data_IF_043824649106
#
_entry.id   IF_043824649106
#
_cell.length_a   1.000
_cell.length_b   1.000
_cell.length_c   1.000
_cell.angle_alpha   90.00
_cell.angle_beta   90.00
_cell.angle_gamma   90.00
#
_symmetry.space_group_name_H-M   'P 1'
#
loop_
_entity.id
_entity.type
_entity.pdbx_description
1 polymer ?
#
# COMPACT_ATOMS: atom_id res chain seq x y z
N UNK A 1 23.23 -14.91 -11.78
CA UNK A 1 24.35 -14.87 -11.20
C UNK A 1 23.78 -13.62 -9.96
N UNK A 2 23.91 -14.65 -9.21
CA UNK A 2 22.96 -13.68 -7.72
C UNK A 2 24.40 -13.11 -7.03
N UNK A 3 24.49 -11.72 -6.94
CA UNK A 3 25.40 -10.82 -6.40
C UNK A 3 25.06 -10.94 -4.83
N UNK A 4 26.12 -11.93 -4.19
CA UNK A 4 25.87 -12.06 -2.31
C UNK A 4 26.60 -10.74 -2.30
N UNK A 5 25.76 -9.71 -2.13
CA UNK A 5 26.29 -8.89 -2.01
C UNK A 5 26.54 -8.78 -0.16
N UNK A 6 27.86 -9.57 0.43
CA UNK A 6 28.11 -9.58 1.68
C UNK A 6 27.80 -8.29 2.79
N UNK A 7 27.58 -8.93 4.13
CA UNK A 7 27.10 -8.08 4.48
C UNK A 7 27.42 -6.51 4.78
N UNK A 8 26.90 -5.61 4.60
CA UNK A 8 27.57 -3.87 4.43
C UNK A 8 28.27 -4.08 6.11
N UNK A 9 29.55 -3.35 5.80
CA UNK A 9 30.33 -2.62 6.93
C UNK A 9 29.49 -2.18 8.04
N UNK A 10 29.31 -1.97 9.13
CA UNK A 10 28.87 -1.30 10.52
C UNK A 10 26.97 -1.86 10.50
N UNK A 11 27.04 -2.75 10.27
CA UNK A 11 25.14 -2.86 11.10
C UNK A 11 25.36 -3.95 11.97
N UNK A 12 23.85 -3.39 13.22
CA UNK A 12 23.91 -4.12 14.15
C UNK A 12 23.51 -5.64 13.85
N UNK A 13 24.26 -6.29 14.66
CA UNK A 13 24.26 -8.06 14.44
C UNK A 13 22.49 -8.32 14.86
N UNK A 14 21.95 -7.95 15.17
CA UNK A 14 20.18 -8.49 15.06
C UNK A 14 19.71 -8.13 13.52
N UNK A 15 20.07 -6.55 12.87
CA UNK A 15 19.86 -6.69 11.46
C UNK A 15 20.45 -7.30 10.33
N UNK A 16 21.65 -7.77 10.63
CA UNK A 16 21.79 -8.73 9.42
C UNK A 16 21.57 -10.36 9.87
N UNK A 17 21.51 -10.60 10.41
CA UNK A 17 21.60 -12.47 10.78
C UNK A 17 20.01 -12.40 11.90
N UNK A 18 19.46 -11.49 12.15
CA UNK A 18 18.01 -12.15 13.01
C UNK A 18 16.66 -11.54 12.36
N UNK A 19 16.70 -11.35 11.18
CA UNK A 19 15.57 -10.61 10.54
C UNK A 19 14.47 -11.99 10.32
N UNK A 20 13.06 -11.60 11.17
CA UNK A 20 11.91 -12.62 11.33
C UNK A 20 11.74 -12.67 9.35
N UNK A 21 11.10 -14.13 9.05
CA UNK A 21 10.05 -14.48 8.03
C UNK A 21 9.14 -13.90 8.03
N UNK A 22 8.23 -13.55 8.54
CA UNK A 22 7.22 -12.70 8.62
C UNK A 22 7.08 -11.31 9.35
N UNK A 23 6.10 -10.49 9.15
CA UNK A 23 6.02 -9.11 9.76
C UNK A 23 5.31 -9.04 11.08
N UNK A 24 6.27 -8.80 12.26
CA UNK A 24 5.86 -9.00 13.48
C UNK A 24 4.26 -7.93 13.61
N UNK A 25 3.27 -8.09 14.68
CA UNK A 25 2.38 -7.10 14.82
C UNK A 25 2.58 -6.70 16.19
N UNK A 26 3.22 -6.78 16.90
CA UNK A 26 3.77 -6.13 18.18
C UNK A 26 5.43 -6.40 18.49
N UNK A 27 6.21 -5.21 19.45
CA UNK A 27 7.46 -5.86 19.48
C UNK A 27 7.61 -4.43 20.53
N UNK A 28 7.87 -5.47 22.13
CA UNK A 28 8.15 -4.81 23.22
C UNK A 28 9.88 -4.04 22.73
N UNK A 29 10.68 -4.52 22.07
CA UNK A 29 11.80 -3.72 22.21
C UNK A 29 10.98 -1.73 20.44
N UNK A 30 10.23 -2.03 19.95
CA UNK A 30 9.63 -1.18 18.97
C UNK A 30 9.44 -0.21 20.49
N UNK A 31 8.54 -0.97 21.35
CA UNK A 31 7.59 0.21 22.05
C UNK A 31 8.50 0.62 23.17
N UNK A 32 9.98 0.19 23.01
CA UNK A 32 11.05 0.87 24.63
C UNK A 32 11.50 1.75 23.79
N UNK A 33 12.14 1.69 22.29
CA UNK A 33 12.27 2.51 21.37
C UNK A 33 11.56 3.65 20.93
N UNK A 34 10.21 3.89 20.83
CA UNK A 34 9.49 5.12 20.97
C UNK A 34 9.14 5.67 21.98
N UNK A 35 9.01 4.50 23.68
CA UNK A 35 9.04 5.35 24.39
C UNK A 35 10.60 6.46 24.78
N UNK A 36 12.14 6.06 24.56
CA UNK A 36 13.10 6.51 24.41
C UNK A 36 12.60 7.65 23.53
N UNK A 37 12.28 7.63 22.16
CA UNK A 37 12.02 8.55 21.19
C UNK A 37 11.26 9.87 21.93
N UNK A 38 10.27 9.46 22.67
CA UNK A 38 9.43 10.66 23.38
C UNK A 38 9.98 11.23 24.62
N UNK A 39 11.04 10.69 24.85
CA UNK A 39 11.97 11.83 26.09
C UNK A 39 12.86 12.04 25.38
N UNK A 40 13.60 11.92 24.33
CA UNK A 40 14.69 12.42 23.88
C UNK A 40 14.11 14.11 23.18
N UNK A 41 12.77 13.91 22.43
CA UNK A 41 12.11 15.18 22.13
C UNK A 41 11.39 16.61 23.33
N UNK A 42 11.50 15.94 24.17
CA UNK A 42 11.29 16.48 25.51
C UNK A 42 9.96 17.27 25.20
N UNK A 43 9.03 16.45 24.71
CA UNK A 43 7.61 16.76 24.44
C UNK A 43 6.82 17.38 25.50
N UNK A 44 5.97 18.02 25.89
CA UNK A 44 5.00 18.07 26.77
C UNK A 44 4.06 16.75 27.16
N UNK A 45 4.81 16.46 27.87
CA UNK A 45 3.91 15.11 28.74
C UNK A 45 2.77 15.03 29.32
N UNK A 46 2.40 16.45 29.80
CA UNK A 46 1.11 16.41 30.25
C UNK A 46 -0.13 17.03 29.32
N UNK A 47 0.35 17.55 28.22
CA UNK A 47 -0.42 17.68 27.14
C UNK A 47 -0.75 16.30 26.07
N UNK A 48 0.35 15.81 26.27
CA UNK A 48 0.31 14.22 25.51
C UNK A 48 -0.56 13.07 26.50
N UNK A 49 -0.74 12.96 27.92
CA UNK A 49 -1.56 12.47 28.38
C UNK A 49 -2.74 12.96 28.78
N UNK A 50 -2.92 14.07 28.64
CA UNK A 50 -4.76 14.53 28.56
C UNK A 50 -5.28 14.15 26.74
N UNK A 51 -4.04 14.33 26.07
CA UNK A 51 -4.85 14.10 24.62
C UNK A 51 -4.54 12.51 24.54
N UNK A 52 -4.19 11.51 24.82
CA UNK A 52 -4.15 10.25 24.94
C UNK A 52 -5.49 9.91 26.04
N UNK A 53 -6.14 10.48 26.80
CA UNK A 53 -7.05 10.20 27.92
C UNK A 53 -8.32 10.79 27.33
N UNK A 54 -8.26 12.03 26.58
CA UNK A 54 -9.36 12.26 25.70
C UNK A 54 -9.84 11.64 24.01
N UNK A 55 -8.54 11.26 23.54
CA UNK A 55 -9.01 10.58 21.89
C UNK A 55 -9.08 9.34 22.35
N UNK A 56 -8.63 8.36 23.74
CA UNK A 56 -7.98 7.26 23.38
C UNK A 56 -9.19 6.48 24.48
N UNK A 57 -9.19 7.27 25.63
CA UNK A 57 -10.08 6.78 26.91
C UNK A 57 -9.71 6.03 27.67
N UNK A 58 -8.11 6.24 27.81
CA UNK A 58 -7.06 5.40 28.41
C UNK A 58 -6.44 6.29 29.40
N UNK A 59 -5.97 5.84 30.95
CA UNK A 59 -5.10 6.67 31.67
C UNK A 59 -3.75 6.42 31.51
N UNK A 60 -3.15 7.81 31.38
CA UNK A 60 -1.68 7.54 31.56
C UNK A 60 -1.06 7.26 32.90
N UNK A 61 -0.62 6.06 33.61
CA UNK A 61 -0.21 6.27 35.20
C UNK A 61 0.55 7.32 35.70
N UNK A 62 0.27 7.94 36.90
CA UNK A 62 1.03 9.36 37.23
C UNK A 62 1.81 8.72 38.29
N UNK A 63 3.13 8.50 38.36
CA UNK A 63 4.21 8.32 39.69
C UNK A 63 3.92 9.92 40.57
N UNK A 64 5.18 10.19 41.20
CA UNK A 64 5.29 11.42 42.24
C UNK A 64 5.71 12.52 41.78
N UNK A 65 6.30 12.57 40.60
CA UNK A 65 6.33 13.96 39.92
C UNK A 65 6.35 13.70 38.60
N UNK A 66 5.81 12.70 37.75
CA UNK A 66 5.82 12.81 36.30
C UNK A 66 4.86 11.52 36.02
N UNK A 67 4.76 11.66 34.84
CA UNK A 67 3.95 10.48 33.76
C UNK A 67 4.28 9.36 33.69
N UNK A 68 4.60 7.84 34.08
CA UNK A 68 4.96 6.59 33.61
C UNK A 68 4.86 5.99 31.90
N UNK A 69 5.46 7.04 31.34
CA UNK A 69 5.06 6.94 29.77
C UNK A 69 5.92 5.49 29.44
N UNK A 70 7.20 5.00 30.15
CA UNK A 70 7.47 3.66 29.65
C UNK A 70 6.54 2.71 30.12
N UNK A 71 6.37 2.37 31.78
CA UNK A 71 5.17 1.47 32.03
C UNK A 71 3.86 1.24 31.22
N UNK A 72 3.28 2.39 30.56
CA UNK A 72 2.43 2.78 29.97
C UNK A 72 2.55 2.00 28.20
N UNK A 73 3.53 2.77 27.79
CA UNK A 73 3.66 2.15 26.25
C UNK A 73 3.87 0.82 26.34
N UNK A 74 4.84 0.22 27.33
CA UNK A 74 5.27 -1.19 27.44
C UNK A 74 3.88 -2.18 27.58
N UNK A 75 2.98 -1.95 28.49
CA UNK A 75 1.59 -2.22 29.08
C UNK A 75 0.65 -2.32 28.38
N UNK A 76 0.21 -1.07 27.22
CA UNK A 76 -1.16 -0.64 26.79
C UNK A 76 -1.22 -1.56 25.47
N UNK A 77 -2.69 -1.79 25.15
CA UNK A 77 -2.98 -2.20 24.14
C UNK A 77 -2.18 -2.36 22.62
N UNK A 78 -2.51 -3.02 21.90
CA UNK A 78 -1.50 -2.75 20.62
C UNK A 78 -2.10 -1.65 19.84
N UNK A 79 -3.58 -1.63 19.86
CA UNK A 79 -4.12 -0.25 19.30
C UNK A 79 -4.01 1.02 20.21
N UNK A 80 -3.54 1.15 21.46
CA UNK A 80 -3.52 2.56 21.98
C UNK A 80 -2.21 3.05 21.84
N UNK A 81 -0.64 1.83 20.99
CA UNK A 81 0.20 2.03 21.32
C UNK A 81 0.32 2.65 19.99
N UNK A 82 -0.38 2.60 18.78
CA UNK A 82 -0.64 2.72 17.27
C UNK A 82 -1.32 3.85 16.95
N UNK A 83 -2.12 4.27 18.22
CA UNK A 83 -2.81 5.40 18.09
C UNK A 83 -2.10 6.38 18.77
N UNK A 84 -1.23 6.52 20.03
CA UNK A 84 -0.28 7.18 20.60
C UNK A 84 0.37 7.80 19.47
N UNK A 85 1.10 7.02 18.93
CA UNK A 85 1.93 7.43 17.50
C UNK A 85 1.63 8.54 16.43
N UNK A 86 0.32 8.68 16.43
CA UNK A 86 -0.43 9.29 15.77
C UNK A 86 -0.73 10.35 16.55
N UNK A 87 -1.31 10.75 17.84
CA UNK A 87 -1.91 11.44 18.77
C UNK A 87 0.08 12.48 19.34
N UNK A 88 0.74 11.86 19.54
CA UNK A 88 2.16 12.89 19.25
C UNK A 88 2.03 13.52 18.26
N UNK A 89 1.91 13.50 17.37
CA UNK A 89 2.42 14.27 16.24
C UNK A 89 1.08 15.15 16.21
N UNK A 90 -0.21 15.29 16.60
CA UNK A 90 -0.87 16.16 17.02
C UNK A 90 -0.85 17.12 18.04
N UNK A 91 0.07 16.70 19.28
CA UNK A 91 0.55 17.39 20.20
C UNK A 91 1.51 18.27 19.54
N UNK A 92 2.74 17.75 19.08
CA UNK A 92 4.08 18.52 18.23
C UNK A 92 3.23 20.03 17.21
N UNK A 93 2.26 19.35 16.83
CA UNK A 93 1.84 20.54 15.76
C UNK A 93 2.59 20.03 14.32
N UNK A 94 1.72 21.12 13.40
CA UNK A 94 2.08 21.05 12.27
C UNK A 94 3.27 21.26 11.37
N UNK A 95 3.70 22.86 12.17
CA UNK A 95 5.02 23.16 12.11
C UNK A 95 5.91 22.96 12.52
N UNK A 96 5.97 22.42 13.74
CA UNK A 96 7.45 22.04 14.46
C UNK A 96 8.01 21.35 13.65
N UNK A 97 9.49 21.45 13.90
CA UNK A 97 10.49 20.71 13.00
C UNK A 97 10.16 18.75 14.07
N UNK A 98 10.44 18.81 14.84
CA UNK A 98 10.01 17.46 15.92
C UNK A 98 9.53 16.59 15.09
N UNK A 99 8.28 17.41 14.26
CA UNK A 99 7.20 15.92 13.52
C UNK A 99 8.25 15.75 12.60
N UNK A 100 9.27 15.92 11.55
CA UNK A 100 9.71 15.20 10.52
C UNK A 100 10.29 14.60 11.26
N UNK A 101 11.59 14.46 12.27
CA UNK A 101 12.13 13.91 13.55
C UNK A 101 11.01 12.58 13.83
N UNK A 102 9.86 12.44 14.23
CA UNK A 102 8.91 11.70 14.88
C UNK A 102 8.61 10.90 13.65
N UNK A 103 8.15 10.74 12.30
CA UNK A 103 7.74 10.44 11.27
C UNK A 103 9.14 9.33 11.35
N UNK A 104 10.12 10.27 11.00
CA UNK A 104 11.90 9.31 10.41
C UNK A 104 11.93 8.20 11.20
N UNK A 105 12.29 8.66 12.29
CA UNK A 105 12.71 7.55 13.56
C UNK A 105 11.66 6.97 14.02
N UNK A 106 10.14 6.99 13.79
CA UNK A 106 9.00 6.13 14.08
C UNK A 106 9.24 4.91 12.64
N UNK A 107 8.88 5.47 11.41
CA UNK A 107 9.28 4.59 10.36
C UNK A 107 10.99 3.86 10.76
N UNK A 108 11.48 4.05 11.01
CA UNK A 108 12.99 3.69 10.61
C UNK A 108 12.82 1.96 12.43
N UNK A 109 11.89 2.72 13.03
CA UNK A 109 12.18 1.62 14.37
C UNK A 109 10.96 0.19 14.07
N UNK A 110 9.78 0.82 12.96
CA UNK A 110 9.14 -0.19 12.24
C UNK A 110 9.70 -1.42 12.00
N UNK A 111 10.27 -0.38 10.36
CA UNK A 111 11.24 -0.98 9.36
C UNK A 111 12.41 -1.92 9.87
N UNK A 112 13.03 -1.62 11.25
CA UNK A 112 14.18 -1.88 11.86
C UNK A 112 13.76 -3.49 12.63
N UNK A 113 12.07 -3.28 13.80
CA UNK A 113 11.92 -4.43 14.05
C UNK A 113 10.99 -5.00 13.73
N UNK A 114 10.86 -4.97 12.41
CA UNK A 114 10.00 -6.00 11.18
C UNK A 114 8.59 -6.00 10.92
N UNK A 115 7.93 -4.67 11.98
CA UNK A 115 6.63 -4.39 12.05
C UNK A 115 6.15 -4.84 10.80
N UNK A 116 4.25 -5.17 11.10
CA UNK A 116 3.92 -5.00 10.02
C UNK A 116 2.59 -3.49 9.90
N UNK A 117 3.28 -2.44 10.16
CA UNK A 117 2.96 -0.98 10.04
C UNK A 117 4.05 -0.19 9.46
N UNK A 118 3.48 0.56 8.98
CA UNK A 118 4.18 1.50 8.57
C UNK A 118 3.50 3.20 8.53
N UNK A 119 4.32 4.51 9.09
CA UNK A 119 3.92 5.87 8.94
C UNK A 119 3.46 6.40 7.29
N UNK A 120 2.04 7.17 6.85
CA UNK A 120 2.45 7.98 5.91
C UNK A 120 3.10 9.32 6.12
N UNK A 121 3.15 10.36 5.41
CA UNK A 121 3.59 11.30 5.02
C UNK A 121 3.47 12.46 5.78
N UNK A 122 1.60 11.94 6.63
CA UNK A 122 0.92 12.73 7.17
C UNK A 122 1.37 12.13 8.91
N UNK A 123 1.76 10.99 9.26
CA UNK A 123 2.12 10.40 9.74
C UNK A 123 0.95 9.29 10.88
N UNK A 124 0.40 9.00 9.96
CA UNK A 124 -1.21 8.38 10.12
C UNK A 124 -0.40 6.57 10.35
N UNK A 125 -0.41 5.57 10.83
CA UNK A 125 -0.22 4.46 11.17
C UNK A 125 -1.34 3.90 10.00
N UNK A 126 -0.26 2.65 9.08
CA UNK A 126 -1.32 1.73 8.51
C UNK A 126 -0.81 0.79 8.68
N UNK A 127 -1.46 -0.09 8.19
CA UNK A 127 -0.82 -1.65 8.08
C UNK A 127 -0.27 -2.12 6.72
N UNK A 128 0.90 -2.85 6.79
CA UNK A 128 1.78 -3.35 5.80
C UNK A 128 1.24 -4.60 5.83
N UNK A 129 1.06 -4.42 4.21
CA UNK A 129 0.19 -6.21 3.11
C UNK A 129 1.69 -7.02 3.42
N UNK A 130 2.32 -7.10 2.48
CA UNK A 130 3.48 -7.36 2.20
C UNK A 130 4.39 -6.69 1.54
N UNK A 131 5.43 -6.70 1.50
CA UNK A 131 6.82 -6.35 0.86
C UNK A 131 6.70 -5.91 -1.01
N UNK A 132 6.28 -7.48 -1.61
CA UNK A 132 5.89 -7.66 -2.58
C UNK A 132 4.41 -6.64 -3.09
N UNK A 133 3.72 -6.76 -2.71
CA UNK A 133 2.66 -5.81 -2.82
C UNK A 133 2.89 -4.28 -2.92
N UNK A 134 3.80 -4.10 -2.11
CA UNK A 134 4.15 -2.37 -2.47
C UNK A 134 5.51 -2.58 -3.36
N UNK A 135 6.49 -3.48 -3.49
CA UNK A 135 7.04 -3.36 -5.14
C UNK A 135 6.06 -3.47 -6.21
N UNK A 136 5.08 -4.26 -6.58
CA UNK A 136 4.23 -4.16 -7.32
C UNK A 136 3.39 -2.86 -7.25
N UNK A 137 2.76 -2.45 -6.27
CA UNK A 137 2.38 -1.02 -6.48
C UNK A 137 3.09 0.17 -7.10
N UNK A 138 4.26 0.35 -6.49
CA UNK A 138 4.91 1.51 -6.70
C UNK A 138 5.77 1.02 -8.55
N UNK A 139 5.92 0.09 -8.65
CA UNK A 139 6.36 -0.48 -9.62
C UNK A 139 5.13 -0.20 -11.01
N UNK A 140 3.51 -0.18 -10.64
CA UNK A 140 2.50 -0.14 -11.27
C UNK A 140 2.39 1.86 -11.95
N UNK A 141 2.70 2.38 -10.30
CA UNK A 141 2.87 3.84 -10.04
C UNK A 141 3.81 4.30 -11.29
N UNK A 142 4.96 3.93 -11.07
CA UNK A 142 6.03 4.35 -12.15
C UNK A 142 5.79 4.50 -13.28
N UNK A 143 5.00 3.17 -13.96
CA UNK A 143 4.53 2.82 -15.32
C UNK A 143 3.62 3.42 -15.84
N UNK A 144 2.53 4.49 -14.34
CA UNK A 144 1.75 5.11 -14.88
C UNK A 144 2.41 6.90 -14.44
N UNK A 145 3.10 7.40 -14.93
CA UNK A 145 4.24 8.48 -14.42
C UNK A 145 3.48 9.63 -15.67
N UNK A 146 3.30 9.20 -16.82
CA UNK A 146 2.54 9.98 -17.74
C UNK A 146 1.27 10.99 -17.84
N UNK A 147 1.47 11.85 -18.04
CA UNK A 147 0.13 12.79 -17.31
C UNK A 147 -1.30 11.83 -18.56
N UNK A 148 -1.11 11.30 -19.47
CA UNK A 148 -2.06 10.15 -19.76
C UNK A 148 -2.91 9.67 -19.07
N UNK A 149 -1.85 8.70 -18.26
CA UNK A 149 -2.63 7.94 -17.25
C UNK A 149 -2.74 8.85 -15.71
N UNK A 150 -2.93 9.83 -15.37
CA UNK A 150 -2.93 10.67 -14.58
C UNK A 150 -4.80 10.22 -13.65
N UNK A 151 -5.52 9.70 -14.28
CA UNK A 151 -6.82 9.23 -13.70
C UNK A 151 -6.57 7.74 -13.36
N UNK A 152 -5.97 7.02 -14.04
CA UNK A 152 -5.75 5.55 -13.75
C UNK A 152 -4.76 5.43 -12.52
N UNK A 153 -3.36 6.18 -12.71
CA UNK A 153 -3.12 6.71 -11.26
C UNK A 153 -3.52 6.81 -9.93
N UNK A 154 -4.66 7.81 -9.82
CA UNK A 154 -5.74 7.80 -8.97
C UNK A 154 -6.45 6.91 -8.53
N UNK A 155 -7.00 6.31 -9.41
CA UNK A 155 -7.82 4.88 -9.24
C UNK A 155 -6.57 3.75 -8.26
N UNK A 156 -5.53 3.61 -8.98
CA UNK A 156 -4.27 2.80 -8.17
C UNK A 156 -4.23 3.09 -6.55
N UNK A 157 -4.26 4.84 -6.77
CA UNK A 157 -3.76 5.14 -5.38
C UNK A 157 -4.56 4.96 -4.39
N UNK A 158 -6.58 4.93 -5.17
CA UNK A 158 -7.29 4.81 -4.01
C UNK A 158 -7.66 3.49 -3.78
N UNK A 159 -6.99 2.74 -4.47
CA UNK A 159 -7.19 0.95 -4.38
C UNK A 159 -6.14 0.62 -3.07
N UNK A 160 -5.29 1.04 -2.39
CA UNK A 160 -4.79 1.26 -1.22
C UNK A 160 -4.98 1.96 -0.69
N UNK A 161 -5.64 3.10 -0.74
CA UNK A 161 -6.49 3.86 0.59
C UNK A 161 -7.33 2.84 0.84
N UNK A 162 -8.07 2.02 0.05
CA UNK A 162 -9.51 1.36 0.73
C UNK A 162 -8.72 -0.11 1.93
N UNK A 163 -7.48 -0.48 1.24
CA UNK A 163 -6.79 -1.52 1.94
C UNK A 163 -6.39 -1.00 3.44
N UNK A 164 -5.78 0.42 3.30
CA UNK A 164 -4.69 1.19 4.14
C UNK A 164 -5.61 1.37 5.25
N UNK A 165 -6.93 2.11 5.32
CA UNK A 165 -7.72 2.62 5.79
C UNK A 165 -7.81 2.18 7.35
N UNK A 166 -8.42 3.11 8.27
CA UNK A 166 -9.01 2.47 9.77
C UNK A 166 -9.99 1.18 9.53
N UNK A 167 -11.07 1.26 8.54
CA UNK A 167 -11.91 0.79 8.15
C UNK A 167 -11.73 0.04 6.54
N UNK A 168 -11.16 -0.56 6.53
CA UNK A 168 -10.69 -1.07 5.29
C UNK A 168 -11.90 -1.94 4.56
N UNK A 169 -11.87 -1.58 3.07
CA UNK A 169 -13.20 -2.35 2.38
C UNK A 169 -11.61 -3.18 1.01
N UNK A 170 -11.80 -4.08 1.17
CA UNK A 170 -11.42 -5.05 0.58
C UNK A 170 -12.19 -4.72 -0.89
N UNK A 171 -13.43 -4.94 -0.58
CA UNK A 171 -14.54 -5.05 -1.87
C UNK A 171 -14.19 -3.78 -2.71
N UNK A 172 -14.37 -2.31 -1.93
CA UNK A 172 -13.60 -1.39 -2.67
C UNK A 172 -12.21 -0.83 -3.47
N UNK A 173 -11.64 -2.11 -2.25
CA UNK A 173 -9.74 -2.03 -3.34
C UNK A 173 -10.14 -2.44 -4.57
N UNK A 174 -11.22 -3.94 -4.45
CA UNK A 174 -10.96 -4.59 -5.62
C UNK A 174 -11.49 -3.65 -6.91
N UNK A 175 -12.69 -2.87 -6.66
CA UNK A 175 -13.77 -2.46 -7.89
C UNK A 175 -12.63 -0.94 -8.24
N UNK A 176 -11.78 -0.50 -7.16
CA UNK A 176 -10.56 0.61 -7.52
C UNK A 176 -10.25 0.23 -9.12
N UNK A 177 -9.41 -1.04 -8.32
CA UNK A 177 -8.23 -1.28 -9.20
C UNK A 177 -9.07 -2.02 -10.58
N UNK A 178 -10.14 -2.67 -10.57
CA UNK A 178 -10.95 -2.45 -11.56
C UNK A 178 -10.78 -1.50 -12.30
N UNK A 179 -11.66 -0.57 -11.94
CA UNK A 179 -11.72 0.65 -12.67
C UNK A 179 -10.35 1.70 -12.92
N UNK A 180 -9.26 1.17 -12.93
CA UNK A 180 -8.14 1.29 -13.20
C UNK A 180 -7.65 0.89 -14.93
N UNK A 181 -7.93 -0.44 -14.31
CA UNK A 181 -7.49 -1.60 -15.78
C UNK A 181 -8.55 -1.11 -16.71
N UNK A 182 -9.82 -0.97 -16.72
CA UNK A 182 -10.92 -0.30 -17.40
C UNK A 182 -10.82 0.97 -17.95
N UNK A 183 -10.10 1.75 -17.00
CA UNK A 183 -9.78 2.71 -17.43
C UNK A 183 -8.40 3.06 -18.69
N UNK A 184 -7.40 2.28 -17.99
CA UNK A 184 -6.26 2.02 -19.18
C UNK A 184 -6.83 1.56 -20.63
N UNK A 185 -7.79 0.54 -20.34
CA UNK A 185 -8.40 -0.03 -21.60
C UNK A 185 -9.19 1.24 -22.53
N UNK A 186 -9.71 1.96 -21.83
CA UNK A 186 -10.56 2.57 -22.44
C UNK A 186 -9.46 4.17 -23.36
N UNK A 187 -8.26 4.50 -22.47
CA UNK A 187 -7.25 4.83 -23.20
C UNK A 187 -6.55 4.38 -24.51
N UNK A 188 -6.72 3.27 -24.70
CA UNK A 188 -6.35 2.40 -25.26
C UNK A 188 -7.16 2.22 -27.30
N UNK A 189 -8.42 2.55 -26.20
CA UNK A 189 -9.66 1.66 -27.17
C UNK A 189 -10.61 3.02 -26.92
N UNK A 190 -10.42 3.74 -27.43
CA UNK A 190 -11.32 5.01 -27.26
C UNK A 190 -13.16 4.42 -27.79
N UNK A 191 -13.18 3.83 -28.79
CA UNK A 191 -14.43 2.85 -29.16
C UNK A 191 -14.85 2.18 -28.58
N UNK A 192 -14.29 1.58 -27.26
CA UNK A 192 -14.54 0.52 -26.74
C UNK A 192 -15.68 1.23 -25.70
N UNK A 193 -16.51 0.63 -25.32
CA UNK A 193 -18.10 1.09 -24.17
C UNK A 193 -17.66 0.40 -22.62
N UNK A 194 -16.89 -0.44 -22.43
CA UNK A 194 -16.71 -1.06 -21.53
C UNK A 194 -15.36 -2.23 -21.55
N UNK A 195 -14.61 -2.31 -20.69
CA UNK A 195 -13.63 -3.59 -20.51
C UNK A 195 -14.49 -4.83 -20.52
N UNK A 196 -14.53 -5.68 -21.23
CA UNK A 196 -15.25 -7.23 -21.01
C UNK A 196 -14.24 -7.89 -21.78
N UNK A 197 -14.64 -9.44 -21.12
CA UNK A 197 -13.19 -10.26 -21.19
C UNK A 197 -14.06 -11.31 -22.80
N UNK A 198 -15.04 -10.95 -23.53
CA UNK A 198 -15.17 -11.11 -25.07
C UNK A 198 -14.78 -10.55 -25.54
N UNK A 199 -14.41 -9.19 -25.15
CA UNK A 199 -14.02 -8.31 -26.33
C UNK A 199 -12.57 -8.15 -26.42
N UNK A 200 -11.83 -9.18 -25.31
CA UNK A 200 -10.80 -8.56 -25.61
C UNK A 200 -9.88 -9.44 -26.65
N UNK A 201 -10.12 -10.43 -27.01
CA UNK A 201 -9.89 -11.08 -28.46
C UNK A 201 -9.68 -9.88 -29.65
N UNK A 202 -11.33 -9.26 -29.66
CA UNK A 202 -11.22 -8.34 -31.21
C UNK A 202 -10.44 -7.17 -30.90
N UNK A 203 -10.17 -6.53 -29.64
CA UNK A 203 -9.11 -5.19 -29.84
C UNK A 203 -8.15 -5.59 -28.60
N UNK A 204 -7.05 -5.78 -27.72
CA UNK A 204 -6.32 -6.38 -27.22
C UNK A 204 -5.54 -7.53 -28.33
N UNK A 205 -5.98 -8.34 -28.46
CA UNK A 205 -5.49 -9.63 -29.68
C UNK A 205 -4.76 -9.42 -30.63
N UNK A 206 -5.53 -8.17 -31.51
CA UNK A 206 -5.08 -7.59 -32.63
C UNK A 206 -4.00 -6.43 -32.32
N UNK A 207 -4.13 -6.09 -31.44
CA UNK A 207 -2.45 -4.59 -30.51
C UNK A 207 -1.35 -5.82 -30.63
N UNK A 208 -2.20 -6.93 -29.96
CA UNK A 208 -0.60 -8.22 -29.36
C UNK A 208 -0.30 -8.28 -31.01
N UNK A 209 -1.18 -9.08 -32.16
CA UNK A 209 -0.72 -9.11 -32.99
C UNK A 209 -0.51 -8.42 -34.34
N UNK A 210 0.14 -7.17 -33.90
CA UNK A 210 0.37 -6.28 -34.68
C UNK A 210 2.34 -5.67 -34.06
N UNK A 211 2.61 -6.40 -32.89
CA UNK A 211 3.76 -5.51 -32.09
C UNK A 211 4.50 -6.81 -31.73
N UNK A 212 4.05 -8.24 -31.22
CA UNK A 212 4.68 -9.12 -30.79
C UNK A 212 5.47 -10.07 -32.12
N UNK A 213 6.38 -10.73 -31.84
CA UNK A 213 6.94 -11.95 -33.02
C UNK A 213 6.02 -13.29 -32.56
N UNK A 214 6.45 -14.11 -33.20
CA UNK A 214 5.91 -15.35 -32.98
C UNK A 214 5.92 -16.19 -31.73
N UNK A 215 6.42 -16.37 -30.96
CA UNK A 215 6.66 -16.99 -29.80
C UNK A 215 6.24 -15.78 -28.63
N UNK A 216 6.35 -14.61 -28.46
CA UNK A 216 6.02 -13.63 -27.41
C UNK A 216 4.69 -13.38 -27.98
N UNK A 217 3.86 -13.50 -28.91
CA UNK A 217 2.51 -13.59 -29.13
C UNK A 217 2.18 -14.73 -28.78
N UNK A 218 2.01 -15.92 -29.14
CA UNK A 218 1.77 -16.98 -28.38
C UNK A 218 1.50 -16.94 -26.60
N UNK A 219 2.33 -16.33 -26.33
CA UNK A 219 2.38 -16.14 -25.04
C UNK A 219 1.44 -14.80 -24.18
N UNK A 220 1.70 -13.91 -25.18
CA UNK A 220 0.77 -12.84 -24.53
C UNK A 220 -0.62 -13.28 -25.02
N UNK A 221 -1.13 -14.09 -26.04
CA UNK A 221 -2.56 -14.62 -25.82
C UNK A 221 -2.83 -15.25 -25.27
N UNK A 222 -2.16 -16.11 -24.07
CA UNK A 222 -2.47 -16.73 -23.10
C UNK A 222 -2.55 -15.78 -21.54
N UNK A 223 -1.54 -14.38 -21.36
CA UNK A 223 -1.89 -13.52 -20.25
C UNK A 223 -2.65 -12.69 -20.71
N UNK A 224 -3.38 -12.51 -22.04
CA UNK A 224 -4.46 -11.93 -22.32
C UNK A 224 -5.62 -12.64 -22.35
N UNK A 225 -5.73 -14.07 -22.34
CA UNK A 225 -7.09 -14.91 -21.87
C UNK A 225 -6.90 -14.82 -20.16
N UNK A 226 -5.93 -14.81 -19.13
CA UNK A 226 -5.78 -15.03 -17.86
C UNK A 226 -6.36 -13.39 -17.26
N UNK A 227 -5.90 -12.82 -18.02
CA UNK A 227 -6.81 -11.03 -18.21
C UNK A 227 -8.37 -11.04 -18.29
N UNK A 228 -8.65 -11.98 -19.30
CA UNK A 228 -10.54 -12.05 -19.09
C UNK A 228 -10.87 -12.72 -17.82
N UNK A 229 -10.06 -13.94 -17.67
CA UNK A 229 -10.46 -14.49 -16.67
C UNK A 229 -10.45 -13.93 -15.22
N UNK A 230 -9.73 -12.69 -14.85
CA UNK A 230 -9.67 -11.97 -13.87
C UNK A 230 -10.82 -10.80 -13.86
N UNK A 231 -10.63 -10.17 -15.55
CA UNK A 231 -11.84 -9.48 -15.72
C UNK A 231 -13.01 -10.02 -15.23
N UNK A 232 -13.41 -11.21 -15.45
CA UNK A 232 -14.65 -11.85 -14.79
C UNK A 232 -14.93 -12.03 -13.38
N UNK A 233 -13.11 -12.26 -12.64
CA UNK A 233 -13.32 -12.62 -11.18
C UNK A 233 -14.03 -11.53 -10.50
N UNK A 234 -13.39 -10.01 -11.16
CA UNK A 234 -13.42 -8.81 -10.52
C UNK A 234 -14.75 -8.25 -10.46
N UNK A 235 -15.56 -8.70 -11.96
CA UNK A 235 -16.71 -8.18 -11.65
C UNK A 235 -17.95 -8.67 -11.07
N UNK A 236 -17.57 -9.52 -9.84
CA UNK A 236 -18.19 -10.13 -8.85
C UNK A 236 -18.16 -8.90 -8.16
N UNK A 237 -16.91 -7.97 -7.75
CA UNK A 237 -17.26 -7.19 -6.65
C UNK A 237 -17.94 -5.85 -7.57
N UNK A 238 -18.28 -5.77 -8.66
CA UNK A 238 -18.89 -4.75 -9.21
C UNK A 238 -20.39 -5.04 -9.29
N UNK A 239 -20.55 -3.79 -8.33
CA UNK A 239 -22.19 -4.03 -8.03
C UNK A 239 -23.00 -3.33 -9.32
N UNK A 240 -23.99 -4.78 -9.68
CA UNK A 240 -25.15 -4.66 -10.24
C UNK A 240 -26.23 -3.63 -9.34
N UNK A 241 -26.83 -2.47 -10.14
CA UNK A 241 -28.19 -2.23 -8.98
C UNK A 241 -29.46 -3.09 -9.14
N UNK A 242 -29.78 -3.57 -8.15
CA UNK A 242 -30.57 -4.43 -7.20
C UNK A 242 -29.95 -5.80 -7.27
N UNK A 243 -28.57 -6.16 -7.15
CA UNK A 243 -28.22 -7.17 -6.60
C UNK A 243 -28.02 -7.15 -5.16
N UNK A 244 -28.03 -8.62 -4.57
CA UNK A 244 -27.26 -8.78 -2.91
C UNK A 244 -25.85 -7.98 -2.98
N UNK A 245 -25.68 -6.96 -1.99
CA UNK A 245 -24.44 -6.30 -1.83
C UNK A 245 -23.18 -7.63 -1.56
N UNK A 246 -22.01 -7.69 -2.43
CA UNK A 246 -21.77 -9.00 -2.70
C UNK A 246 -20.40 -8.87 -1.09
N UNK A 247 -20.11 -9.87 -0.72
CA UNK A 247 -19.74 -10.16 0.68
C UNK A 247 -18.37 -9.89 0.88
N UNK A 248 -17.82 -9.13 1.82
CA UNK A 248 -16.63 -8.75 1.48
C UNK A 248 -15.73 -9.79 1.53
N UNK A 249 -14.45 -9.60 0.24
CA UNK A 249 -13.33 -10.92 0.22
C UNK A 249 -12.34 -11.03 1.50
N UNK A 250 -12.02 -11.91 1.40
CA UNK A 250 -11.09 -12.09 2.38
C UNK A 250 -9.86 -11.51 1.72
N UNK A 251 -8.84 -10.65 2.83
CA UNK A 251 -7.58 -10.15 2.65
C UNK A 251 -6.96 -10.75 1.93
N UNK A 252 -6.67 -12.20 1.56
CA UNK A 252 -5.77 -13.11 0.90
C UNK A 252 -6.20 -13.10 -0.24
N UNK A 253 -7.48 -13.27 -0.83
CA UNK A 253 -7.97 -13.27 -2.30
C UNK A 253 -7.90 -12.05 -2.74
N UNK A 254 -7.74 -10.66 -1.68
CA UNK A 254 -8.27 -9.58 -2.60
C UNK A 254 -6.51 -9.01 -2.63
N UNK A 255 -5.97 -9.30 -2.17
CA UNK A 255 -4.34 -9.27 -2.34
C UNK A 255 -3.82 -9.88 -3.47
N UNK A 256 -4.14 -10.59 -3.78
CA UNK A 256 -4.35 -11.22 -5.24
C UNK A 256 -4.85 -10.88 -5.98
N UNK A 257 -5.82 -10.53 -5.87
CA UNK A 257 -6.97 -9.96 -6.90
C UNK A 257 -5.80 -8.81 -7.31
N UNK A 258 -5.61 -7.72 -6.55
CA UNK A 258 -5.81 -6.31 -6.80
C UNK A 258 -3.66 -6.35 -7.19
N UNK A 259 -3.06 -7.18 -6.87
CA UNK A 259 -1.38 -7.59 -7.43
C UNK A 259 -1.41 -7.86 -8.75
N UNK A 260 -2.22 -9.11 -9.18
CA UNK A 260 -2.56 -9.14 -10.24
C UNK A 260 -3.49 -8.40 -11.41
N UNK A 261 -4.02 -7.62 -10.75
CA UNK A 261 -4.80 -6.15 -11.49
C UNK A 261 -3.57 -5.35 -11.51
N UNK A 262 -2.53 -4.78 -10.75
CA UNK A 262 -1.90 -3.97 -10.50
C UNK A 262 -0.70 -4.23 -12.20
N UNK A 263 -0.44 -5.99 -12.13
CA UNK A 263 0.57 -6.35 -13.11
C UNK A 263 -0.29 -6.12 -14.49
N UNK A 264 -1.26 -6.59 -14.74
CA UNK A 264 -2.14 -6.21 -15.85
C UNK A 264 -2.25 -4.66 -16.58
N UNK A 265 -2.83 -3.64 -15.57
CA UNK A 265 -2.62 -2.55 -15.60
C UNK A 265 -1.20 -2.35 -16.25
N UNK A 266 -0.28 -2.26 -15.33
CA UNK A 266 1.50 -2.14 -15.75
C UNK A 266 1.81 -2.65 -17.23
N UNK A 267 1.44 -3.75 -17.58
CA UNK A 267 1.41 -4.32 -18.83
C UNK A 267 0.67 -3.75 -19.88
N UNK A 268 -0.62 -3.17 -19.68
CA UNK A 268 -1.63 -2.48 -20.66
C UNK A 268 -1.27 -1.19 -21.01
N UNK A 269 -0.44 -0.40 -20.47
CA UNK A 269 0.26 0.84 -19.93
C UNK A 269 1.71 0.82 -21.27
N UNK A 270 2.25 -0.53 -21.19
CA UNK A 270 3.56 -0.63 -21.40
C UNK A 270 3.38 -0.84 -22.90
N UNK A 271 1.91 -1.68 -23.15
CA UNK A 271 1.92 -2.05 -24.86
C UNK A 271 1.43 -0.50 -25.34
N UNK A 272 0.38 0.22 -24.80
CA UNK A 272 -0.39 2.07 -25.27
C UNK A 272 0.61 2.58 -25.51
N UNK A 273 1.95 2.41 -24.08
CA UNK A 273 2.89 3.42 -24.71
C UNK A 273 3.57 3.18 -26.10
N UNK A 274 4.26 1.89 -25.92
CA UNK A 274 4.33 1.40 -27.39
C UNK A 274 4.01 1.56 -28.79
N UNK A 275 2.75 1.82 -28.35
CA UNK A 275 1.76 1.91 -29.40
C UNK A 275 1.49 3.71 -29.77
N UNK A 276 1.98 4.09 -28.90
CA UNK A 276 1.51 5.75 -29.29
C UNK A 276 3.09 5.69 -29.67
N UNK A 277 4.41 6.17 -29.22
CA UNK A 277 5.64 6.27 -30.11
C UNK A 277 5.16 6.07 -31.24
N UNK A 278 5.35 4.68 -32.08
CA UNK A 278 5.12 4.28 -33.10
C UNK A 278 4.25 4.93 -34.19
N UNK A 279 3.42 5.75 -33.29
CA UNK A 279 2.36 6.03 -34.15
C UNK A 279 3.36 8.18 -34.42
N UNK A 280 3.99 8.73 -33.38
CA UNK A 280 4.29 9.97 -33.66
C UNK A 280 5.52 9.99 -34.15
N UNK A 281 6.25 9.06 -34.06
CA UNK A 281 7.82 8.85 -35.06
C UNK A 281 7.69 8.63 -37.07
N UNK A 282 5.91 8.36 -37.41
CA UNK A 282 5.54 8.60 -38.56
C UNK A 282 5.08 9.83 -39.35
#
# INVERSE_FOLDING_TARGET
>A
MITDAGPQAGGRFSKLYLTPPHLGTDSLRARTRVSALLRKLQLDQTEIAEAIEREHGVSVPMGMYAYLFDSFIAGCELRDFLDLVTTVLDVIGKTDQRRSIWISEIRRIFLEEHLAYDLDNLGNVRRKIDEEFHRNLDSTIRALSSERYRSVRTEVERSQEFLCNIAPSNKLAVRATFEAAETVYKLMFPNSPRLASNDLQGTLGVVLGRQYGHIDLRSSMKMMKSFGDWVDAAHFFRHSAGAEEPTEPRLSLTVLLISTGFSFIRWLAEIDDTTFQTATDR
#
